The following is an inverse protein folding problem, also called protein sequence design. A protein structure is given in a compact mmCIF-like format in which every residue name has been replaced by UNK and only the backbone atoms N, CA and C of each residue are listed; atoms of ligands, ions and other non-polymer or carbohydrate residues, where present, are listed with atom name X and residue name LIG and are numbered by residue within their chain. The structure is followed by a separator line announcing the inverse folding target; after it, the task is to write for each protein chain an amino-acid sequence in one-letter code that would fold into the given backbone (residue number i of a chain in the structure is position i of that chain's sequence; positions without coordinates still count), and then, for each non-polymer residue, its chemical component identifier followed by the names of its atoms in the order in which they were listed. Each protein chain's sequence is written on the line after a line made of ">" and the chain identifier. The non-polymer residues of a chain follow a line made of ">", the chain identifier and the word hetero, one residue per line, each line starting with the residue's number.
data_IF_211154601649
#
_entry.id   IF_211154601649
#
_cell.length_a   1.000
_cell.length_b   1.000
_cell.length_c   1.000
_cell.angle_alpha   90.00
_cell.angle_beta   90.00
_cell.angle_gamma   90.00
#
_symmetry.space_group_name_H-M   'P 1'
#
loop_
_entity.id
_entity.type
_entity.pdbx_description
1 polymer ?
#
# COMPACT_ATOMS: atom_id res chain seq x y z
N UNK A 1 8.96 9.73 6.87
CA UNK A 1 8.09 8.39 6.69
C UNK A 1 6.74 8.55 6.10
N UNK A 2 6.45 7.33 5.86
CA UNK A 2 4.93 7.54 5.56
C UNK A 2 4.19 7.48 6.87
N UNK A 3 3.57 8.05 7.17
CA UNK A 3 2.69 8.95 8.59
C UNK A 3 1.63 7.63 8.55
N UNK A 4 0.92 7.99 7.59
CA UNK A 4 -0.65 6.63 7.65
C UNK A 4 -0.68 6.60 6.09
N UNK A 5 -1.70 5.73 5.46
CA UNK A 5 -2.25 5.85 4.52
C UNK A 5 -4.35 5.63 4.87
N UNK A 6 -4.68 7.10 4.20
CA UNK A 6 -6.02 6.94 3.93
C UNK A 6 -7.01 6.26 3.32
N UNK A 7 -7.78 5.05 3.75
CA UNK A 7 -8.69 4.23 2.58
C UNK A 7 -9.90 5.55 2.70
N UNK A 8 -11.01 5.71 1.36
CA UNK A 8 -12.08 6.29 1.39
C UNK A 8 -12.88 4.61 1.15
N UNK A 9 -13.48 4.32 1.93
CA UNK A 9 -14.45 3.60 2.02
C UNK A 9 -16.05 3.85 2.21
N UNK A 10 -16.66 2.67 1.19
CA UNK A 10 -18.14 2.80 1.39
C UNK A 10 -19.03 2.82 3.23
N UNK A 11 -17.70 1.31 3.90
CA UNK A 11 -18.19 1.64 5.37
C UNK A 11 -16.87 1.23 6.33
N UNK A 12 -16.93 2.44 6.76
CA UNK A 12 -15.54 2.44 7.87
C UNK A 12 -15.53 1.64 9.08
N UNK A 13 -17.16 1.72 9.48
CA UNK A 13 -17.37 0.97 10.88
C UNK A 13 -16.71 -0.66 10.43
N UNK A 14 -17.25 -1.05 8.96
CA UNK A 14 -17.00 -2.26 8.46
C UNK A 14 -15.77 -2.55 8.45
N UNK A 15 -15.09 -1.96 7.30
CA UNK A 15 -13.94 -1.89 7.27
C UNK A 15 -12.94 -2.16 8.99
N UNK A 16 -12.68 -0.98 9.65
CA UNK A 16 -12.64 -1.17 10.92
C UNK A 16 -12.48 -2.29 11.45
N UNK A 17 -13.85 -3.30 11.58
CA UNK A 17 -13.55 -4.38 11.80
C UNK A 17 -13.09 -5.53 11.38
N UNK A 18 -13.12 -5.43 9.82
CA UNK A 18 -12.23 -6.21 9.19
C UNK A 18 -10.79 -5.86 9.43
N UNK A 19 -10.07 -5.02 9.46
CA UNK A 19 -8.82 -4.47 9.32
C UNK A 19 -8.30 -5.15 10.65
N UNK A 20 -9.13 -4.94 11.99
CA UNK A 20 -9.04 -5.07 13.02
C UNK A 20 -8.68 -6.96 13.93
N UNK A 21 -10.10 -7.75 13.31
CA UNK A 21 -10.10 -9.08 12.70
C UNK A 21 -9.24 -9.68 12.05
N UNK A 22 -9.11 -9.52 11.32
CA UNK A 22 -8.44 -9.56 9.56
C UNK A 22 -6.49 -9.79 10.03
N UNK A 23 -6.20 -8.56 10.06
CA UNK A 23 -4.77 -8.10 10.02
C UNK A 23 -4.61 -7.75 11.53
N UNK A 24 -5.05 -7.60 12.59
CA UNK A 24 -4.68 -7.77 13.92
C UNK A 24 -4.64 -6.07 14.14
N UNK A 25 -4.94 -4.92 13.20
CA UNK A 25 -4.75 -3.68 13.77
C UNK A 25 -5.39 -3.27 15.17
N UNK A 26 -4.84 -2.54 15.57
CA UNK A 26 -5.91 -1.86 17.26
C UNK A 26 -6.28 -0.65 16.08
N UNK A 27 -7.48 -0.64 16.81
CA UNK A 27 -8.22 1.13 16.85
C UNK A 27 -7.58 1.87 17.93
N UNK A 28 -7.03 3.08 17.28
CA UNK A 28 -6.55 4.02 18.31
C UNK A 28 -7.03 5.16 18.53
N UNK A 29 -7.94 5.59 17.86
CA UNK A 29 -8.72 6.96 17.68
C UNK A 29 -10.04 6.82 16.53
N UNK A 30 -10.88 7.86 16.37
CA UNK A 30 -12.15 7.56 16.16
C UNK A 30 -12.45 9.19 15.71
N UNK A 31 -12.98 9.88 14.67
CA UNK A 31 -13.64 10.97 14.58
C UNK A 31 -14.90 10.82 13.25
N UNK A 32 -15.93 11.44 13.86
CA UNK A 32 -17.06 11.48 13.60
C UNK A 32 -18.10 12.56 14.54
N UNK A 33 -19.37 12.33 14.49
CA UNK A 33 -20.35 12.84 15.04
C UNK A 33 -20.16 13.26 16.44
N UNK A 34 -19.23 12.49 17.40
CA UNK A 34 -19.29 12.13 18.70
C UNK A 34 -18.15 13.89 18.72
N UNK A 35 -17.32 13.51 17.83
CA UNK A 35 -16.34 14.58 17.89
C UNK A 35 -16.33 15.85 17.01
N UNK A 36 -17.58 16.18 16.72
CA UNK A 36 -18.55 17.27 15.98
C UNK A 36 -18.17 16.86 14.20
N UNK A 37 -17.43 16.06 14.09
CA UNK A 37 -17.06 15.84 12.21
C UNK A 37 -18.90 15.47 11.87
N UNK A 38 -19.46 16.42 10.77
CA UNK A 38 -20.44 16.22 10.64
C UNK A 38 -20.89 14.90 8.95
N UNK A 39 -19.74 15.07 7.98
CA UNK A 39 -19.62 14.84 6.77
C UNK A 39 -18.92 13.90 6.67
N UNK A 40 -18.16 13.22 7.76
CA UNK A 40 -17.59 11.69 7.36
C UNK A 40 -17.09 11.38 8.86
N UNK A 41 -17.21 10.04 8.94
CA UNK A 41 -16.57 9.52 10.24
C UNK A 41 -14.98 8.75 9.61
N UNK A 42 -14.34 8.86 10.53
CA UNK A 42 -12.68 7.97 10.19
C UNK A 42 -12.28 7.45 11.54
N UNK A 43 -11.82 6.07 11.21
CA UNK A 43 -11.21 4.99 12.21
C UNK A 43 -9.92 5.14 12.19
N UNK A 44 -8.80 5.70 12.98
CA UNK A 44 -7.64 5.81 13.29
C UNK A 44 -7.15 4.44 13.74
N UNK A 45 -6.72 3.15 12.50
CA UNK A 45 -5.60 1.75 13.02
C UNK A 45 -4.96 1.85 13.16
N UNK A 46 -3.72 1.00 14.07
CA UNK A 46 -2.17 0.98 14.85
C UNK A 46 -2.03 -0.48 14.40
N UNK A 47 -0.63 -0.31 13.62
CA UNK A 47 -0.35 -1.80 13.96
C UNK A 47 1.27 -1.46 14.11
N UNK A 48 2.06 -1.73 14.77
CA UNK A 48 3.25 -1.60 15.07
C UNK A 48 3.83 0.06 14.43
N UNK A 49 3.92 0.30 13.41
CA UNK A 49 4.27 1.80 12.82
C UNK A 49 3.52 2.02 11.41
N UNK A 50 2.50 1.00 11.39
CA UNK A 50 1.69 0.83 9.76
C UNK A 50 0.77 1.37 10.52
N UNK A 51 0.12 2.89 10.06
CA UNK A 51 -1.12 3.28 10.63
C UNK A 51 -2.48 3.37 9.25
N UNK A 52 -3.56 3.15 9.67
CA UNK A 52 -4.16 3.00 8.43
C UNK A 52 -5.34 4.06 8.88
N UNK A 53 -6.16 4.92 8.07
CA UNK A 53 -7.30 5.73 8.50
C UNK A 53 -8.67 5.36 7.43
N UNK A 54 -9.75 4.81 8.04
CA UNK A 54 -10.50 4.50 7.23
C UNK A 54 -11.45 5.77 7.46
N UNK A 55 -11.73 6.02 6.31
CA UNK A 55 -12.95 6.95 6.00
C UNK A 55 -13.96 6.80 4.98
N UNK A 56 -15.19 6.98 6.09
CA UNK A 56 -16.55 7.05 5.03
C UNK A 56 -17.32 8.49 5.24
N UNK A 57 -17.74 8.74 4.12
CA UNK A 57 -19.10 9.47 3.85
C UNK A 57 -20.00 9.99 4.64
N UNK A 58 -20.24 10.57 5.13
CA UNK A 58 -21.71 10.51 6.09
C UNK A 58 -22.65 11.29 4.80
N UNK A 59 -22.58 11.74 4.10
CA UNK A 59 -23.61 12.80 3.02
C UNK A 59 -23.47 12.23 1.73
N UNK A 60 -24.57 12.40 0.67
CA UNK A 60 -24.21 11.68 -0.68
C UNK A 60 -23.19 12.37 -1.55
N UNK A 61 -23.00 13.97 -0.95
CA UNK A 61 -22.64 14.85 -1.98
C UNK A 61 -21.62 15.60 -0.86
N UNK A 62 -20.71 14.38 -0.28
CA UNK A 62 -19.19 14.45 -0.12
C UNK A 62 -18.86 13.92 -1.11
N UNK A 63 -17.23 14.62 -0.83
CA UNK A 63 -15.87 14.38 -2.50
C UNK A 63 -15.41 12.97 -2.46
N UNK A 64 -16.15 12.34 -0.67
CA UNK A 64 -15.28 10.44 -0.79
C UNK A 64 -16.49 9.60 -1.02
N UNK A 65 -17.89 10.34 -1.60
CA UNK A 65 -19.36 9.56 -1.92
C UNK A 65 -19.11 9.10 -3.62
N UNK A 66 -18.10 10.14 -4.12
CA UNK A 66 -18.19 10.75 -5.53
C UNK A 66 -17.00 9.49 -6.02
N UNK A 67 -15.73 9.70 -4.73
CA UNK A 67 -14.70 8.74 -4.96
C UNK A 67 -15.18 7.14 -4.91
N UNK A 68 -15.71 6.69 -4.31
CA UNK A 68 -16.11 5.67 -3.64
C UNK A 68 -16.84 4.80 -5.27
N UNK A 69 -17.54 5.78 -5.49
CA UNK A 69 -18.71 5.57 -6.76
C UNK A 69 -17.80 5.08 -7.70
N UNK A 70 -16.82 5.84 -7.77
CA UNK A 70 -16.10 5.66 -9.11
C UNK A 70 -15.18 4.25 -8.56
N UNK A 71 -14.45 4.52 -7.64
CA UNK A 71 -13.02 3.46 -7.46
C UNK A 71 -13.62 2.68 -6.71
N UNK A 72 -14.97 2.07 -5.66
CA UNK A 72 -14.86 1.35 -5.08
C UNK A 72 -14.20 1.51 -3.52
N UNK A 73 -13.79 0.82 -2.46
CA UNK A 73 -13.13 1.46 -1.86
C UNK A 73 -11.73 1.45 -1.86
N UNK A 74 -10.81 2.46 -1.52
CA UNK A 74 -9.10 2.35 -1.65
C UNK A 74 -9.01 3.62 -1.47
N UNK A 75 -7.31 3.54 -1.81
CA UNK A 75 -6.41 4.61 -0.84
C UNK A 75 -6.64 6.14 -1.63
N UNK A 76 -7.05 6.91 -0.91
CA UNK A 76 -7.03 8.37 -0.96
C UNK A 76 -5.66 9.46 -0.74
N UNK A 77 -5.21 8.92 0.11
CA UNK A 77 -4.18 9.72 0.90
C UNK A 77 -2.83 8.69 1.27
N UNK A 78 -1.95 9.19 0.58
CA UNK A 78 -0.55 8.11 1.16
C UNK A 78 -0.13 9.45 1.65
N UNK A 79 -0.15 10.26 3.25
CA UNK A 79 0.33 11.01 3.90
C UNK A 79 1.81 10.63 4.44
N UNK A 80 2.79 11.67 4.19
CA UNK A 80 4.00 11.60 4.62
C UNK A 80 4.58 12.41 5.48
N UNK A 81 5.10 12.16 6.76
CA UNK A 81 5.57 12.88 8.11
C UNK A 81 6.93 13.76 7.38
N UNK A 82 6.69 15.22 7.34
CA UNK A 82 8.03 15.46 6.97
C UNK A 82 8.18 16.92 8.22
N UNK A 83 9.83 17.02 8.16
CA UNK A 83 10.09 18.12 9.06
C UNK A 83 8.89 19.74 9.23
N UNK A 84 9.36 20.06 8.16
CA UNK A 84 7.49 21.38 7.85
C UNK A 84 6.85 21.06 6.53
N UNK A 85 5.77 21.52 7.35
CA UNK A 85 5.02 21.19 5.81
C UNK A 85 5.07 22.06 5.18
N UNK A 86 4.77 23.29 5.69
CA UNK A 86 4.78 24.56 4.63
C UNK A 86 6.21 24.55 3.60
N UNK A 87 7.49 24.43 4.30
CA UNK A 87 8.43 24.22 2.88
C UNK A 87 8.70 23.38 2.07
N UNK A 88 8.18 22.08 2.86
CA UNK A 88 7.76 20.72 2.06
C UNK A 88 6.78 21.49 0.70
N UNK A 89 5.67 21.88 1.17
CA UNK A 89 4.57 22.22 0.06
C UNK A 89 4.96 22.91 -0.89
N UNK A 90 5.48 24.12 -0.23
CA UNK A 90 6.25 25.57 -1.36
C UNK A 90 7.02 24.61 -2.02
N UNK A 91 8.41 23.68 -1.80
CA UNK A 91 8.89 23.74 -2.71
C UNK A 91 8.58 22.37 -3.35
N UNK A 92 7.64 21.59 -3.22
CA UNK A 92 6.72 20.31 -4.08
C UNK A 92 6.23 21.41 -5.08
N UNK A 93 5.28 22.33 -4.67
CA UNK A 93 4.73 23.25 -5.93
C UNK A 93 5.32 23.73 -7.21
N UNK A 94 6.43 24.73 -6.50
CA UNK A 94 7.87 24.98 -7.30
C UNK A 94 8.62 24.51 -8.06
N UNK A 95 8.56 22.96 -7.74
CA UNK A 95 9.05 21.97 -8.44
C UNK A 95 7.53 21.30 -9.15
N UNK A 96 6.74 22.01 -9.43
CA UNK A 96 5.55 21.30 -10.54
C UNK A 96 4.69 20.36 -9.66
N UNK A 97 4.55 20.52 -8.59
CA UNK A 97 3.16 19.61 -8.20
C UNK A 97 1.97 20.15 -7.84
N UNK A 98 1.01 19.22 -8.17
CA UNK A 98 -0.52 20.51 -8.05
C UNK A 98 -0.69 20.60 -6.49
N UNK A 99 -1.37 21.59 -5.92
CA UNK A 99 -1.89 21.87 -4.75
C UNK A 99 -3.00 20.92 -5.10
N UNK A 100 -3.30 20.73 -4.34
CA UNK A 100 -4.58 19.37 -3.55
C UNK A 100 -5.23 20.10 -1.94
N UNK A 101 -4.30 20.91 -1.02
CA UNK A 101 -4.92 21.52 -0.12
C UNK A 101 -3.79 22.62 0.33
N UNK A 102 -3.67 23.70 0.93
CA UNK A 102 -2.79 24.44 1.23
C UNK A 102 -2.53 24.36 2.24
N UNK A 103 -1.33 24.83 3.18
CA UNK A 103 -0.71 24.69 4.58
C UNK A 103 -1.80 25.68 5.14
N UNK A 104 -2.49 24.28 6.24
CA UNK A 104 -3.30 25.05 6.97
C UNK A 104 -3.13 24.22 8.41
N UNK A 105 -3.35 24.78 9.99
CA UNK A 105 -3.20 24.31 10.86
C UNK A 105 -5.00 23.25 11.31
N UNK A 106 -4.66 22.36 12.07
CA UNK A 106 -5.46 21.45 12.28
C UNK A 106 -5.01 21.47 13.61
N UNK A 107 -6.23 21.97 14.30
CA UNK A 107 -6.78 22.28 16.15
C UNK A 107 -7.23 21.59 16.84
N UNK A 108 -6.65 21.19 17.92
CA UNK A 108 -7.56 20.66 18.98
C UNK A 108 -6.99 21.30 20.58
N UNK A 109 -7.60 20.43 21.77
CA UNK A 109 -7.01 21.13 23.22
C UNK A 109 -6.15 20.40 23.29
N UNK A 110 -5.36 19.09 22.49
CA UNK A 110 -4.34 18.71 22.40
C UNK A 110 -3.03 19.25 21.59
N UNK A 111 -3.18 20.43 21.29
CA UNK A 111 -2.32 21.04 20.15
C UNK A 111 -2.88 21.45 19.06
N UNK A 112 -1.69 21.71 18.17
CA UNK A 112 -1.65 21.48 16.78
C UNK A 112 -0.58 20.84 15.47
N UNK A 113 -1.27 20.19 15.13
CA UNK A 113 -0.49 19.59 13.43
C UNK A 113 -0.67 20.54 12.23
N UNK A 114 0.46 20.91 11.59
CA UNK A 114 0.36 21.61 10.47
C UNK A 114 0.43 20.24 8.87
N UNK A 115 -0.70 20.39 7.95
CA UNK A 115 -0.66 19.56 7.26
C UNK A 115 -0.83 20.79 5.75
N UNK A 116 -0.22 20.36 4.94
CA UNK A 116 -0.91 20.57 3.31
C UNK A 116 -1.29 19.24 2.33
N UNK A 117 -1.43 19.23 1.39
CA UNK A 117 -1.62 18.23 0.57
C UNK A 117 -1.02 18.31 -1.11
N UNK A 118 -0.70 17.63 -1.79
CA UNK A 118 -0.47 17.66 -3.41
C UNK A 118 -0.83 16.58 -3.91
N UNK A 119 -1.39 17.01 -5.13
CA UNK A 119 -1.67 15.42 -6.26
C UNK A 119 -0.74 14.78 -6.54
N UNK A 120 -0.76 13.40 -6.80
CA UNK A 120 -0.09 12.51 -7.44
C UNK A 120 -0.84 11.57 -8.55
N UNK A 121 -0.69 10.66 -8.91
CA UNK A 121 -1.50 9.48 -9.60
C UNK A 121 -3.00 9.45 -9.90
N UNK A 122 -3.70 9.94 -10.65
CA UNK A 122 -5.19 9.26 -10.56
C UNK A 122 -6.12 10.44 -9.21
N UNK A 123 -6.39 10.19 -8.42
CA UNK A 123 -7.41 10.59 -7.73
C UNK A 123 -6.26 10.81 -6.15
N UNK A 124 -5.74 10.04 -6.28
CA UNK A 124 -4.06 10.46 -4.79
C UNK A 124 -3.79 11.31 -4.74
N UNK A 125 -3.55 11.35 -3.46
CA UNK A 125 -3.07 12.47 -2.52
C UNK A 125 -1.75 12.11 -1.71
N UNK A 126 -0.84 13.13 -1.75
CA UNK A 126 -0.11 12.96 -0.64
C UNK A 126 -0.23 14.01 0.32
N UNK A 127 -0.60 13.86 1.62
CA UNK A 127 -0.16 14.74 2.55
C UNK A 127 1.02 15.09 3.15
N UNK A 128 1.32 16.08 3.18
CA UNK A 128 2.69 16.45 4.16
C UNK A 128 2.22 16.94 5.63
N UNK A 129 2.91 16.00 6.65
CA UNK A 129 1.99 16.29 7.62
C UNK A 129 3.18 16.70 9.09
N UNK A 130 3.25 17.94 9.60
CA UNK A 130 4.52 18.15 10.78
C UNK A 130 3.60 18.29 12.00
N UNK A 131 4.24 17.99 12.78
CA UNK A 131 4.13 18.22 14.56
C UNK A 131 4.58 19.47 14.94
N UNK A 132 4.32 19.98 15.20
CA UNK A 132 4.30 21.41 16.44
C UNK A 132 4.61 20.81 18.01
N UNK A 133 3.04 20.89 18.54
CA UNK A 133 3.52 20.66 20.03
C UNK A 133 2.02 19.65 20.13
N UNK A 134 1.50 18.78 19.10
CA UNK A 134 0.41 18.05 19.32
C UNK A 134 0.76 16.97 20.12
N UNK A 135 0.07 16.26 21.09
CA UNK A 135 -0.12 15.73 21.97
C UNK A 135 -1.79 14.35 22.14
N UNK A 136 -2.25 14.56 21.53
CA UNK A 136 -3.45 13.63 21.02
C UNK A 136 -3.41 12.74 20.60
N UNK A 137 -4.28 11.59 20.57
CA UNK A 137 -4.16 10.37 20.28
C UNK A 137 -3.93 10.41 18.91
N UNK A 138 -3.96 10.72 17.59
CA UNK A 138 -4.38 10.74 16.33
C UNK A 138 -3.25 11.92 15.35
N UNK A 139 -4.51 12.16 15.44
CA UNK A 139 -4.75 13.34 14.61
C UNK A 139 -5.57 15.15 15.47
N UNK A 140 -5.68 15.87 15.64
CA UNK A 140 -6.32 17.02 15.80
C UNK A 140 -7.88 16.99 15.16
N UNK A 141 -8.87 16.76 15.72
CA UNK A 141 -10.30 16.28 15.49
C UNK A 141 -10.37 14.76 15.74
N UNK A 142 -9.35 13.92 16.26
CA UNK A 142 -9.43 12.50 16.66
C UNK A 142 -9.89 12.24 18.15
N UNK A 143 -10.80 11.53 18.58
CA UNK A 143 -11.09 11.39 20.14
C UNK A 143 -10.31 10.07 20.20
N UNK A 144 -9.86 9.72 21.20
CA UNK A 144 -9.39 7.99 21.75
C UNK A 144 -10.44 7.31 21.77
N UNK A 145 -10.13 6.10 21.03
CA UNK A 145 -11.47 5.26 20.85
C UNK A 145 -11.08 3.64 20.72
N UNK A 146 -9.97 3.38 21.72
CA UNK A 146 -9.06 1.94 21.82
C UNK A 146 -9.76 1.14 21.66
N UNK A 147 -9.18 0.17 20.60
CA UNK A 147 -10.37 -1.10 20.95
C UNK A 147 -9.24 -1.94 20.20
N UNK A 148 -8.99 -2.93 21.09
CA UNK A 148 -7.18 -3.65 20.70
C UNK A 148 -7.63 -4.50 19.46
N UNK A 149 -7.02 -4.71 18.66
CA UNK A 149 -6.79 -5.72 18.06
C UNK A 149 -5.92 -7.05 18.22
N UNK A 150 -5.54 -8.60 17.82
CA UNK A 150 -5.11 -9.43 17.86
C UNK A 150 -3.59 -9.00 17.19
N UNK A 151 -2.55 -8.68 17.60
CA UNK A 151 -1.27 -8.20 16.90
C UNK A 151 -0.95 -9.55 15.92
N UNK A 152 -0.55 -9.18 14.77
CA UNK A 152 -0.24 -10.30 13.66
C UNK A 152 1.51 -10.16 13.45
N UNK A 153 2.23 -9.07 14.17
CA UNK A 153 3.35 -8.92 14.44
C UNK A 153 4.19 -7.89 13.13
N UNK A 154 2.82 -7.67 12.39
CA UNK A 154 3.32 -6.55 11.28
C UNK A 154 3.76 -5.11 12.36
N UNK A 155 5.14 -4.85 11.35
CA UNK A 155 5.86 -3.80 12.15
C UNK A 155 5.92 -2.32 11.63
N UNK A 156 5.31 -2.28 10.28
CA UNK A 156 5.60 -0.58 9.30
C UNK A 156 4.89 -1.40 8.21
N UNK A 157 4.53 0.06 7.20
CA UNK A 157 4.68 0.04 5.97
C UNK A 157 6.31 0.20 5.01
N UNK A 158 6.08 -0.88 4.28
CA UNK A 158 7.65 -1.08 3.34
C UNK A 158 7.42 -0.43 2.73
N UNK A 159 6.48 -0.81 1.60
CA UNK A 159 6.27 0.45 0.37
C UNK A 159 4.96 0.38 -0.28
N UNK A 160 4.41 1.01 -0.86
CA UNK A 160 3.53 1.07 -1.98
C UNK A 160 3.52 1.20 -2.97
N UNK A 161 2.53 0.45 -3.85
CA UNK A 161 2.79 0.51 -5.00
C UNK A 161 1.87 0.89 -5.96
N UNK A 162 2.03 2.42 -6.63
CA UNK A 162 0.91 2.93 -7.71
C UNK A 162 0.94 2.34 -9.24
N UNK A 163 -0.86 1.79 -9.57
CA UNK A 163 -0.50 1.48 -10.70
C UNK A 163 -0.80 2.60 -11.84
N UNK A 164 -0.12 3.14 -12.86
CA UNK A 164 -0.27 3.72 -13.68
C UNK A 164 -0.89 3.43 -15.02
N UNK A 165 -1.51 4.63 -15.69
CA UNK A 165 -1.47 4.04 -17.67
C UNK A 165 -0.70 3.97 -18.16
N UNK A 166 -0.83 3.27 -19.43
CA UNK A 166 0.03 2.78 -20.20
C UNK A 166 0.93 4.26 -20.45
N UNK A 167 2.06 4.03 -20.89
CA UNK A 167 3.21 5.24 -21.12
C UNK A 167 3.07 6.21 -20.32
N UNK A 168 2.64 6.38 -19.03
CA UNK A 168 2.40 7.28 -17.59
C UNK A 168 3.73 6.90 -16.54
N UNK A 169 3.97 5.84 -16.60
CA UNK A 169 5.56 5.36 -15.72
C UNK A 169 6.38 6.11 -15.10
N UNK A 170 6.87 6.16 -16.47
CA UNK A 170 8.25 7.24 -17.21
C UNK A 170 7.94 9.02 -16.42
N UNK A 171 6.31 9.51 -16.49
CA UNK A 171 6.04 10.20 -16.43
C UNK A 171 6.09 10.79 -15.06
N UNK A 172 5.71 9.69 -14.02
CA UNK A 172 5.50 9.71 -12.35
C UNK A 172 6.91 9.33 -11.36
N UNK A 173 7.81 8.83 -12.73
CA UNK A 173 9.37 8.68 -11.85
C UNK A 173 9.79 9.90 -11.73
N UNK A 174 9.53 10.74 -12.79
CA UNK A 174 10.39 11.87 -13.33
C UNK A 174 9.51 13.13 -12.06
N UNK A 175 8.36 12.85 -12.32
CA UNK A 175 6.84 13.95 -11.11
C UNK A 175 7.46 13.69 -9.67
N UNK A 176 8.29 12.11 -9.43
CA UNK A 176 8.60 12.02 -7.92
C UNK A 176 10.74 12.68 -7.47
N UNK A 177 11.13 12.24 -8.86
CA UNK A 177 12.68 12.72 -8.37
C UNK A 177 12.57 14.41 -8.73
N UNK A 178 11.73 14.95 -9.25
CA UNK A 178 11.71 16.44 -9.41
C UNK A 178 10.92 16.67 -8.38
N UNK A 179 9.71 16.65 -8.12
CA UNK A 179 8.93 17.25 -6.74
C UNK A 179 9.69 17.05 -5.35
N UNK A 180 9.59 15.58 -5.54
CA UNK A 180 10.03 15.10 -3.47
C UNK A 180 11.35 14.69 -3.50
N UNK A 181 12.52 14.85 -4.53
CA UNK A 181 13.93 14.44 -5.01
C UNK A 181 13.97 13.34 -4.71
N UNK A 182 13.43 11.91 -4.95
CA UNK A 182 13.73 10.99 -4.70
C UNK A 182 14.40 10.23 -5.86
N UNK A 183 15.03 9.29 -5.82
CA UNK A 183 15.92 8.77 -6.80
C UNK A 183 15.66 7.40 -7.06
N UNK A 184 15.86 6.88 -8.30
CA UNK A 184 14.84 5.27 -8.88
C UNK A 184 16.26 4.21 -8.56
N UNK A 185 15.51 3.72 -7.79
CA UNK A 185 15.73 2.71 -6.87
C UNK A 185 16.30 1.78 -7.19
N UNK A 186 15.38 0.82 -8.57
CA UNK A 186 15.42 -0.11 -9.06
C UNK A 186 14.38 -0.10 -10.41
N UNK A 187 14.81 -0.40 -11.47
CA UNK A 187 13.84 -0.62 -13.02
C UNK A 187 13.84 -2.04 -13.40
N UNK A 188 12.47 -2.43 -13.23
CA UNK A 188 12.24 -3.64 -13.85
C UNK A 188 11.73 -3.92 -15.25
N UNK A 189 12.18 -4.29 -16.30
CA UNK A 189 11.59 -4.15 -17.86
C UNK A 189 10.42 -5.20 -18.32
N UNK A 190 10.01 -5.21 -19.05
CA UNK A 190 8.93 -6.54 -19.57
C UNK A 190 9.83 -7.64 -19.68
N UNK A 191 10.98 -7.44 -20.27
CA UNK A 191 11.38 -9.04 -19.69
C UNK A 191 12.15 -9.25 -18.44
N UNK A 192 11.97 -9.10 -17.20
CA UNK A 192 12.25 -9.07 -16.18
C UNK A 192 10.53 -9.24 -15.58
N UNK A 193 10.01 -8.91 -15.68
CA UNK A 193 8.46 -9.10 -15.46
C UNK A 193 7.56 -9.59 -16.50
N UNK A 194 7.19 -11.20 -17.42
CA UNK A 194 6.83 -11.54 -18.19
C UNK A 194 6.05 -12.32 -18.17
N UNK A 195 5.04 -13.41 -18.71
CA UNK A 195 4.58 -14.54 -19.32
C UNK A 195 4.43 -14.53 -20.39
N UNK A 196 4.08 -16.32 -20.68
CA UNK A 196 3.28 -16.39 -22.45
C UNK A 196 2.73 -15.05 -22.25
N UNK A 197 1.54 -15.00 -21.58
CA UNK A 197 0.50 -14.03 -21.40
C UNK A 197 0.50 -12.50 -21.14
N UNK A 198 0.79 -12.44 -20.20
CA UNK A 198 0.85 -10.98 -19.95
C UNK A 198 2.47 -10.14 -18.85
N UNK A 199 2.51 -8.75 -19.23
CA UNK A 199 4.22 -8.53 -19.03
C UNK A 199 3.77 -6.86 -18.24
N UNK A 200 4.58 -6.41 -17.32
CA UNK A 200 4.21 -5.23 -16.98
C UNK A 200 5.84 -4.33 -16.90
N UNK A 201 5.94 -3.33 -16.84
CA UNK A 201 6.90 -2.57 -16.45
C UNK A 201 6.80 -2.04 -14.84
N UNK A 202 8.11 -1.44 -14.35
CA UNK A 202 8.44 -1.50 -13.05
C UNK A 202 9.10 -0.27 -12.94
N UNK A 203 9.12 0.82 -12.25
CA UNK A 203 10.42 1.60 -11.72
C UNK A 203 10.35 1.83 -10.12
N UNK A 204 10.46 1.74 -9.53
CA UNK A 204 10.75 1.95 -8.07
C UNK A 204 11.68 3.21 -7.41
N UNK A 205 10.32 4.19 -6.92
CA UNK A 205 11.21 5.09 -6.82
C UNK A 205 11.74 5.63 -5.20
N UNK A 206 12.67 6.03 -4.43
CA UNK A 206 12.63 6.10 -3.15
C UNK A 206 13.70 6.83 -2.62
N UNK A 207 13.19 7.50 -1.63
CA UNK A 207 13.89 8.55 -0.61
C UNK A 207 15.50 8.62 -0.44
N UNK A 208 16.21 9.45 0.29
CA UNK A 208 17.39 8.52 0.36
C UNK A 208 17.84 7.71 1.80
N UNK A 209 16.80 7.91 2.51
CA UNK A 209 16.95 7.05 3.88
C UNK A 209 15.92 5.76 3.25
N UNK A 210 15.92 5.53 2.38
CA UNK A 210 15.27 3.89 1.71
C UNK A 210 14.03 4.15 2.46
N UNK A 211 12.95 4.55 3.56
CA UNK A 211 12.22 4.67 4.56
C UNK A 211 10.74 5.01 4.20
N UNK A 212 10.91 5.65 2.61
CA UNK A 212 9.62 5.50 1.31
C UNK A 212 10.01 5.25 0.15
N UNK A 213 9.12 3.98 -0.06
CA UNK A 213 9.81 3.91 -1.36
C UNK A 213 8.49 3.31 -2.13
N UNK A 214 8.01 3.43 -3.27
CA UNK A 214 6.59 3.44 -4.38
C UNK A 214 7.49 3.31 -5.33
N UNK A 215 7.23 1.48 -5.94
CA UNK A 215 7.20 1.35 -7.29
C UNK A 215 6.23 1.88 -8.15
N UNK A 216 5.89 2.70 -9.24
CA UNK A 216 5.47 2.97 -10.01
C UNK A 216 5.42 1.82 -11.47
N UNK A 217 4.07 1.12 -11.71
CA UNK A 217 3.58 0.02 -12.65
C UNK A 217 3.23 0.70 -13.36
N UNK A 218 3.32 0.15 -14.66
CA UNK A 218 2.48 0.40 -15.80
C UNK A 218 2.39 -0.59 -16.54
N UNK A 219 0.99 -1.38 -17.10
CA UNK A 219 0.90 -2.17 -18.48
C UNK A 219 1.67 -2.18 -19.69
N UNK A 220 2.51 -3.59 -19.88
CA UNK A 220 3.67 -3.55 -21.13
C UNK A 220 2.50 -4.11 -22.23
N UNK A 221 2.92 -4.10 -23.74
CA UNK A 221 2.07 -4.71 -24.26
C UNK A 221 2.49 -6.23 -24.66
N UNK A 222 1.61 -7.07 -24.38
CA UNK A 222 1.56 -8.26 -24.53
C UNK A 222 0.08 -8.88 -25.06
N UNK A 223 -0.02 -10.26 -25.01
CA UNK A 223 -0.93 -10.80 -25.57
C UNK A 223 -2.26 -10.77 -25.66
N UNK A 224 -2.11 -11.02 -24.03
CA UNK A 224 -3.34 -10.68 -23.44
C UNK A 224 -3.21 -9.42 -22.04
N UNK A 225 -4.62 -8.87 -21.72
CA UNK A 225 -4.77 -7.91 -20.48
C UNK A 225 -4.26 -8.67 -19.54
N UNK A 226 -2.88 -6.96 -19.34
CA UNK A 226 -1.85 -7.81 -17.84
C UNK A 226 -2.75 -7.06 -16.39
N UNK A 227 -2.92 -7.75 -15.65
CA UNK A 227 -2.98 -7.16 -14.16
C UNK A 227 -3.11 -6.08 -13.99
N UNK A 228 -2.56 -5.23 -14.33
CA UNK A 228 -2.12 -3.57 -14.21
C UNK A 228 -3.29 -2.97 -14.67
N UNK A 229 -3.57 -3.34 -16.14
CA UNK A 229 -4.66 -2.96 -16.85
C UNK A 229 -6.12 -3.15 -16.70
N UNK A 230 -6.05 -4.71 -15.90
CA UNK A 230 -7.39 -5.08 -15.15
C UNK A 230 -7.38 -4.06 -13.83
N UNK A 231 -6.71 -3.52 -13.28
CA UNK A 231 -6.94 -2.65 -12.04
C UNK A 231 -7.05 -1.72 -12.63
N UNK A 232 -6.35 -0.78 -13.84
CA UNK A 232 -6.74 0.40 -13.77
C UNK A 232 -8.62 0.41 -14.95
N UNK A 233 -8.65 -0.32 -15.46
CA UNK A 233 -10.34 -0.47 -15.59
C UNK A 233 -11.38 -0.70 -14.33
N UNK A 234 -11.36 -1.40 -13.40
CA UNK A 234 -11.60 -1.96 -12.07
C UNK A 234 -11.91 -0.62 -11.48
N UNK A 235 -10.80 -0.38 -11.01
CA UNK A 235 -10.44 0.92 -10.97
C UNK A 235 -10.97 2.39 -11.23
N UNK A 236 -11.10 2.46 -12.56
CA UNK A 236 -11.47 3.81 -13.09
C UNK A 236 -10.36 4.56 -13.16
N UNK A 237 -9.01 3.98 -13.13
CA UNK A 237 -7.93 4.87 -13.29
C UNK A 237 -6.79 4.43 -13.20
N UNK A 238 -5.63 5.43 -12.57
CA UNK A 238 -4.49 5.11 -11.88
C UNK A 238 -5.19 5.42 -10.05
N UNK A 239 -4.16 4.50 -9.38
CA UNK A 239 -4.59 4.31 -7.95
C UNK A 239 -3.20 3.55 -7.44
N UNK A 240 -3.46 3.28 -6.12
CA UNK A 240 -2.47 2.17 -5.30
C UNK A 240 -2.49 0.81 -5.29
N UNK A 241 -2.19 0.19 -5.98
CA UNK A 241 -2.34 -1.48 -6.39
C UNK A 241 -2.53 -2.25 -5.07
N UNK A 242 -1.32 -2.36 -4.00
CA UNK A 242 -1.15 -2.92 -2.94
C UNK A 242 -0.14 -2.11 -1.68
N UNK A 243 -0.18 -2.25 -0.71
CA UNK A 243 0.55 -2.26 0.11
C UNK A 243 1.39 -3.10 0.78
N UNK A 244 2.69 -3.27 0.55
CA UNK A 244 3.80 -4.31 1.79
C UNK A 244 3.59 -3.85 3.17
N UNK A 245 3.12 -4.67 3.80
CA UNK A 245 3.61 -4.80 5.38
C UNK A 245 4.83 -5.82 6.05
N UNK A 246 5.75 -4.92 6.22
CA UNK A 246 6.87 -5.85 6.84
C UNK A 246 6.85 -6.25 7.92
N UNK A 247 6.89 -7.39 8.38
CA UNK A 247 7.14 -8.29 9.89
C UNK A 247 8.32 -8.67 10.41
N UNK A 248 8.36 -9.27 11.21
CA UNK A 248 9.36 -9.26 12.20
C UNK A 248 9.43 -10.97 11.71
N UNK A 249 8.43 -11.77 11.58
CA UNK A 249 8.47 -13.12 11.43
C UNK A 249 7.18 -13.67 10.51
N UNK A 250 7.40 -13.64 9.20
CA UNK A 250 6.70 -13.94 8.21
C UNK A 250 6.13 -15.29 8.30
N UNK A 251 6.44 -16.40 8.63
CA UNK A 251 5.86 -17.32 9.42
C UNK A 251 4.62 -17.23 10.20
N UNK A 252 5.27 -16.83 11.57
CA UNK A 252 3.87 -16.17 12.13
C UNK A 252 2.63 -15.26 11.57
N UNK A 253 3.76 -14.71 10.91
CA UNK A 253 2.70 -13.55 10.44
C UNK A 253 1.15 -14.04 9.60
N UNK A 254 2.09 -14.52 8.89
CA UNK A 254 1.21 -15.12 7.41
C UNK A 254 0.10 -16.30 8.14
N UNK A 255 0.84 -17.26 8.63
CA UNK A 255 -0.17 -18.35 9.30
C UNK A 255 -1.23 -17.67 10.81
N UNK A 256 -1.23 -16.90 11.25
CA UNK A 256 -2.28 -15.92 11.93
C UNK A 256 -3.26 -15.09 11.13
N UNK A 257 -3.01 -14.60 10.15
CA UNK A 257 -3.81 -13.81 9.24
C UNK A 257 -4.30 -15.60 8.23
N UNK A 258 -3.81 -15.99 8.14
CA UNK A 258 -4.54 -17.12 7.25
C UNK A 258 -6.05 -17.70 8.53
N UNK A 259 -5.91 -17.74 9.30
CA UNK A 259 -6.54 -18.62 10.54
C UNK A 259 -7.54 -17.27 10.55
N UNK A 260 -7.10 -15.83 10.47
CA UNK A 260 -8.30 -14.80 10.74
C UNK A 260 -9.10 -15.04 9.23
N UNK A 261 -9.08 -15.79 8.60
CA UNK A 261 -9.50 -15.86 7.12
C UNK A 261 -8.71 -15.05 6.18
N UNK A 262 -7.56 -14.41 5.99
CA UNK A 262 -7.13 -13.55 5.02
C UNK A 262 -6.78 -14.89 3.92
N UNK A 263 -7.72 -14.51 2.79
CA UNK A 263 -6.77 -15.04 1.57
C UNK A 263 -5.81 -14.50 0.83
N UNK A 264 -4.61 -15.69 0.34
CA UNK A 264 -3.46 -15.34 0.16
C UNK A 264 -3.14 -16.20 -1.84
N UNK A 265 -2.84 -15.76 -2.55
CA UNK A 265 -2.37 -15.92 -3.58
C UNK A 265 -1.12 -17.28 -3.40
N UNK A 266 -1.63 -18.48 -4.34
CA UNK A 266 -0.92 -19.60 -4.32
C UNK A 266 -0.04 -19.76 -5.43
N UNK A 267 0.85 -19.96 -5.32
CA UNK A 267 1.97 -21.00 -6.45
C UNK A 267 2.29 -22.32 -6.21
N UNK A 268 2.46 -22.75 -7.82
CA UNK A 268 2.59 -24.34 -8.32
C UNK A 268 3.82 -24.66 -7.43
N UNK A 269 3.51 -26.17 -6.62
CA UNK A 269 4.21 -26.87 -5.79
C UNK A 269 5.53 -27.03 -6.30
N UNK A 270 6.29 -27.14 -7.56
CA UNK A 270 6.86 -26.94 -8.47
C UNK A 270 7.74 -25.72 -8.12
N UNK A 271 7.22 -24.85 -7.61
CA UNK A 271 7.92 -23.63 -7.10
C UNK A 271 9.19 -23.69 -6.35
N UNK A 272 8.43 -24.54 -5.28
CA UNK A 272 9.37 -24.89 -3.99
C UNK A 272 10.40 -25.73 -4.07
N UNK A 273 10.32 -27.06 -5.38
CA UNK A 273 10.73 -27.83 -5.62
C UNK A 273 12.42 -27.19 -6.52
N UNK A 274 12.34 -26.09 -6.83
CA UNK A 274 13.07 -25.57 -7.33
C UNK A 274 13.99 -24.15 -6.50
N UNK A 275 13.35 -24.08 -5.60
CA UNK A 275 13.75 -22.75 -4.61
C UNK A 275 14.94 -22.91 -4.12
N UNK A 276 15.69 -24.41 -3.46
CA UNK A 276 17.10 -25.03 -3.02
C UNK A 276 17.95 -24.39 -3.98
N UNK A 277 17.99 -24.58 -5.31
CA UNK A 277 18.75 -24.39 -6.40
C UNK A 277 18.97 -22.78 -6.76
N UNK A 278 17.85 -21.95 -6.79
CA UNK A 278 17.60 -20.72 -6.95
C UNK A 278 18.27 -19.85 -5.69
N UNK A 279 17.96 -19.77 -5.24
CA UNK A 279 18.00 -18.80 -3.64
C UNK A 279 19.30 -19.44 -2.76
N UNK A 280 19.58 -20.77 -2.64
CA UNK A 280 20.58 -21.53 -1.72
C UNK A 280 19.93 -22.05 -0.39
N UNK A 281 20.52 -21.72 1.20
CA UNK A 281 20.19 -21.66 2.01
C UNK A 281 19.20 -20.79 2.79
N UNK A 282 18.14 -21.49 3.39
CA UNK A 282 17.24 -20.34 4.14
C UNK A 282 17.33 -20.79 5.45
N UNK A 283 17.05 -20.03 6.21
CA UNK A 283 17.21 -20.06 7.71
C UNK A 283 15.16 -20.77 8.34
N UNK A 284 14.66 -20.84 7.41
CA UNK A 284 13.36 -21.44 7.23
C UNK A 284 12.92 -22.57 6.89
N UNK A 285 11.98 -23.36 7.46
CA UNK A 285 11.41 -24.57 6.67
C UNK A 285 11.12 -24.79 5.80
N UNK A 286 11.49 -25.44 4.25
CA UNK A 286 11.12 -25.58 2.94
C UNK A 286 9.30 -26.23 3.15
N UNK A 287 8.88 -26.95 3.87
CA UNK A 287 7.94 -27.62 4.05
C UNK A 287 7.14 -26.65 4.87
N UNK A 288 7.35 -25.50 6.00
CA UNK A 288 6.73 -24.85 6.43
C UNK A 288 6.68 -23.70 5.42
N UNK A 289 7.28 -23.19 4.27
CA UNK A 289 7.26 -21.70 3.33
C UNK A 289 6.54 -22.57 2.43
N UNK A 290 6.35 -23.64 2.40
CA UNK A 290 5.50 -24.53 0.81
C UNK A 290 4.30 -24.33 1.63
N UNK A 291 3.68 -24.81 2.59
CA UNK A 291 2.71 -24.71 3.91
C UNK A 291 1.73 -23.62 3.69
N UNK A 292 2.78 -22.69 3.89
CA UNK A 292 1.73 -21.21 3.93
C UNK A 292 2.17 -20.29 2.79
N UNK A 293 2.50 -21.08 1.46
CA UNK A 293 2.41 -20.55 -0.06
C UNK A 293 3.44 -18.99 0.09
N UNK A 294 4.72 -18.88 0.90
CA UNK A 294 5.59 -18.13 1.41
C UNK A 294 6.66 -18.14 0.34
N UNK A 295 6.44 -16.99 -0.30
CA UNK A 295 7.98 -17.00 -1.77
C UNK A 295 9.36 -16.36 -0.80
N UNK A 296 10.18 -16.73 -1.82
CA UNK A 296 11.72 -16.09 -1.17
C UNK A 296 12.59 -15.83 -2.03
N UNK A 297 12.96 -14.77 -2.41
CA UNK A 297 13.69 -14.19 -3.46
C UNK A 297 15.28 -13.74 -2.85
N UNK A 298 16.31 -13.93 -2.92
CA UNK A 298 17.69 -13.23 -3.21
C UNK A 298 18.54 -13.01 -3.58
N UNK A 299 19.07 -11.47 -3.26
CA UNK A 299 20.01 -10.28 -4.09
C UNK A 299 21.65 -10.93 -2.87
N UNK A 300 22.30 -9.27 -3.53
CA UNK A 300 23.31 -10.07 -2.78
C UNK A 300 23.54 -9.53 -1.46
N UNK A 301 22.51 -8.87 -0.50
CA UNK A 301 22.73 -8.45 0.38
C UNK A 301 21.99 -9.56 1.27
N UNK A 302 21.00 -9.77 0.87
CA UNK A 302 20.53 -11.00 1.86
C UNK A 302 19.43 -12.17 0.80
N UNK A 303 18.39 -12.29 1.48
CA UNK A 303 16.79 -12.52 1.15
C UNK A 303 15.77 -12.10 1.61
N UNK A 304 14.71 -12.16 1.01
CA UNK A 304 13.35 -12.03 1.57
C UNK A 304 12.93 -12.77 1.04
N UNK A 305 11.97 -12.50 2.17
CA UNK A 305 10.61 -13.92 2.26
C UNK A 305 9.06 -12.66 1.99
N UNK A 306 8.20 -12.99 1.15
CA UNK A 306 7.14 -12.55 0.79
C UNK A 306 5.73 -13.30 0.41
N UNK A 307 4.32 -12.90 0.57
CA UNK A 307 3.67 -13.47 0.23
C UNK A 307 2.09 -11.97 -0.12
N UNK A 308 1.74 -12.82 -0.97
CA UNK A 308 0.41 -11.46 -1.79
C UNK A 308 -0.86 -11.96 -1.40
N UNK A 309 -1.65 -11.19 -0.79
CA UNK A 309 -2.89 -11.40 -0.45
C UNK A 309 -3.84 -11.57 -1.97
N UNK A 310 -5.07 -11.89 -2.38
CA UNK A 310 -5.77 -12.05 -2.76
C UNK A 310 -6.63 -10.31 -3.03
N UNK A 311 -6.99 -10.12 -3.69
CA UNK A 311 -7.78 -8.89 -3.23
C UNK A 311 -8.69 -8.60 -2.10
N UNK A 312 -8.78 -7.51 -1.22
CA UNK A 312 -9.32 -7.68 -0.27
C UNK A 312 -10.98 -7.00 -0.08
N UNK A 313 -11.28 -6.82 -2.14
CA UNK A 313 -12.61 -6.18 -2.21
C UNK A 313 -12.91 -7.18 -3.19
N UNK A 314 -14.12 -6.68 -3.58
CA UNK A 314 -15.09 -7.87 -4.82
C UNK A 314 -14.61 -7.14 -6.33
N UNK A 315 -13.65 -5.98 -6.28
CA UNK A 315 -13.66 -5.38 -7.34
C UNK A 315 -11.48 -5.57 -7.29
N UNK A 316 -11.45 -6.01 -8.28
CA UNK A 316 -9.79 -6.80 -8.55
C UNK A 316 -9.09 -5.58 -7.94
N UNK A 317 -8.79 -4.69 -7.29
CA UNK A 317 -8.11 -3.60 -7.11
C UNK A 317 -6.78 -4.06 -6.23
N UNK A 318 -7.11 -3.04 -4.37
CA UNK A 318 -6.60 -2.99 -3.65
C UNK A 318 -6.38 -4.50 -3.14
N UNK A 319 -4.43 -5.15 -2.41
CA UNK A 319 -4.29 -5.91 -1.80
C UNK A 319 -3.04 -5.89 -1.29
N UNK A 320 -2.91 -6.74 -0.37
CA UNK A 320 -1.52 -6.93 0.57
C UNK A 320 -0.35 -7.46 0.18
N UNK A 321 0.55 -7.07 0.62
CA UNK A 321 1.62 -7.94 0.61
C UNK A 321 2.47 -7.95 2.07
N UNK A 322 2.85 -9.07 2.68
CA UNK A 322 3.34 -9.58 3.72
C UNK A 322 4.73 -9.63 3.21
N UNK A 323 5.81 -8.90 4.02
CA UNK A 323 7.17 -9.20 3.38
C UNK A 323 8.27 -9.15 5.00
N UNK A 324 8.97 -10.15 5.12
CA UNK A 324 9.86 -9.86 5.68
C UNK A 324 11.75 -10.02 4.97
N UNK A 325 12.52 -9.04 5.99
CA UNK A 325 13.93 -8.59 5.15
C UNK A 325 15.01 -9.30 5.72
N UNK A 326 15.94 -10.23 5.12
CA UNK A 326 16.66 -10.70 6.01
C UNK A 326 18.00 -10.19 4.95
N UNK A 327 18.08 -8.93 5.79
CA UNK A 327 19.68 -8.38 4.82
C UNK A 327 18.89 -7.69 3.04
N UNK A 328 18.04 -8.70 2.46
CA UNK A 328 17.56 -7.97 1.42
C UNK A 328 16.99 -6.64 1.07
N UNK A 329 17.51 -5.78 -0.02
CA UNK A 329 16.72 -4.35 -0.09
C UNK A 329 16.07 -4.53 -1.43
N UNK A 330 16.27 -5.76 -2.39
CA UNK A 330 15.53 -6.17 -3.10
C UNK A 330 13.84 -6.05 -2.68
N UNK A 331 13.24 -6.38 -4.35
CA UNK A 331 11.31 -6.72 -4.63
C UNK A 331 11.11 -7.98 -4.85
N UNK A 332 11.94 -8.70 -5.10
CA UNK A 332 11.37 -10.21 -5.17
C UNK A 332 11.51 -10.21 -6.54
N UNK A 333 12.29 -10.23 -7.47
CA UNK A 333 12.42 -10.17 -9.12
C UNK A 333 12.25 -11.42 -9.58
N UNK A 334 12.97 -12.60 -8.67
CA UNK A 334 12.97 -14.16 -8.78
C UNK A 334 11.60 -14.49 -8.63
N UNK A 335 10.62 -14.31 -7.84
CA UNK A 335 9.22 -14.36 -7.51
C UNK A 335 8.41 -13.84 -8.95
N UNK A 336 8.53 -12.72 -9.60
CA UNK A 336 7.73 -12.26 -9.94
C UNK A 336 6.88 -12.86 -11.49
N UNK A 337 7.55 -14.15 -12.41
CA UNK A 337 7.03 -15.02 -12.62
C UNK A 337 5.99 -15.75 -11.96
N UNK A 338 6.42 -16.66 -10.55
CA UNK A 338 5.84 -17.23 -9.91
C UNK A 338 4.29 -16.28 -9.40
N UNK A 339 4.51 -15.13 -9.03
CA UNK A 339 3.34 -14.22 -8.74
C UNK A 339 2.59 -13.83 -9.91
N UNK A 340 3.33 -13.43 -10.70
CA UNK A 340 2.33 -13.48 -12.58
C UNK A 340 1.79 -14.44 -12.53
N UNK A 341 1.99 -15.35 -12.52
CA UNK A 341 1.13 -16.73 -13.03
C UNK A 341 -0.09 -17.36 -12.40
N UNK A 342 0.21 -16.63 -11.09
CA UNK A 342 -0.95 -17.26 -9.71
C UNK A 342 -1.78 -15.66 -10.26
N UNK A 343 -1.51 -14.71 -10.58
CA UNK A 343 -2.54 -13.74 -10.64
C UNK A 343 -3.32 -13.64 -12.24
N UNK A 344 -2.86 -14.50 -12.63
CA UNK A 344 -3.34 -14.42 -14.34
C UNK A 344 -4.49 -15.49 -14.04
N UNK A 345 -4.10 -17.04 -12.88
CA UNK A 345 -5.00 -17.82 -12.56
C UNK A 345 -6.82 -17.48 -12.02
N UNK A 346 -6.26 -16.32 -11.26
CA UNK A 346 -7.34 -15.41 -10.61
C UNK A 346 -8.03 -14.77 -11.82
N UNK A 347 -7.18 -14.08 -12.84
CA UNK A 347 -7.78 -13.50 -14.07
C UNK A 347 -8.76 -14.28 -14.53
N UNK A 348 -8.17 -15.21 -15.18
CA UNK A 348 -8.70 -16.41 -15.86
C UNK A 348 -9.92 -16.70 -14.97
N UNK A 349 -9.90 -17.35 -13.54
CA UNK A 349 -11.65 -17.53 -12.81
C UNK A 349 -12.61 -16.49 -13.18
N UNK A 350 -12.10 -15.11 -13.31
CA UNK A 350 -12.89 -14.00 -13.27
C UNK A 350 -13.52 -13.91 -14.88
N UNK A 351 -13.17 -14.81 -15.84
CA UNK A 351 -12.69 -14.68 -17.00
C UNK A 351 -12.40 -12.95 -17.67
N UNK A 352 -11.67 -12.63 -17.15
CA UNK A 352 -10.91 -11.61 -17.64
C UNK A 352 -9.05 -11.77 -17.72
N UNK A 353 -9.10 -12.97 -18.12
CA UNK A 353 -7.55 -13.05 -18.92
C UNK A 353 -7.38 -13.91 -20.34
#
# INVERSE_FOLDING_TARGET
>A
RIHHVEFWVGNARQAAYFYRKGFGFSQVAYSGLETGQRQRASYAMSQGKANFVLTTPMTPDDAAAEHIRKHGDGVRDIALEVADADEAFEEAVRRGAKPAEEPHDLKDEHGAVRRAAVHTYGDTIHSLISYKDYKGPFLPGFMAAPLAGDDCGILRIDHIVGNVELGKMQHWADYYTRVFGFHRYITFDDKDISTEYSALMSIVMSDDSHSVKFPINEPATARNKSQIQEYIEAYGGAGAQHIALQCKDVMYTVGKLQRNGLDFLRVPDTYYDLLPSRVGPVEESLAELRSLGILVDRDDEGYLLQIFSKPVEDRPTVFFEVIQRKGSRGFGKGNFKALFESIEMEQARRGNL
#
